data_IF_467145552800
#
_entry.id   IF_467145552800
#
_cell.length_a   1.000
_cell.length_b   1.000
_cell.length_c   1.000
_cell.angle_alpha   90.00
_cell.angle_beta   90.00
_cell.angle_gamma   90.00
#
_symmetry.space_group_name_H-M   'P 1'
#
loop_
_entity.id
_entity.type
_entity.pdbx_description
1 polymer ?
#
# COMPACT_ATOMS: atom_id res chain seq x y z
N UNK A 1 -21.95 -18.19 0.10
CA UNK A 1 -21.97 -16.84 0.82
C UNK A 1 -21.86 -16.27 -0.79
N UNK A 2 -22.94 -14.77 -0.70
CA UNK A 2 -23.23 -13.90 -1.47
C UNK A 2 -21.29 -13.91 -2.07
N UNK A 3 -21.60 -13.54 -3.46
CA UNK A 3 -20.46 -13.09 -4.28
C UNK A 3 -20.59 -11.70 -4.64
N UNK A 4 -20.69 -10.83 -3.27
CA UNK A 4 -20.66 -9.30 -3.33
C UNK A 4 -19.23 -8.61 -4.64
N UNK A 5 -19.89 -8.55 -5.79
CA UNK A 5 -18.76 -7.56 -6.50
C UNK A 5 -17.77 -6.55 -5.70
N UNK A 6 -16.60 -6.55 -5.85
CA UNK A 6 -15.72 -5.31 -5.53
C UNK A 6 -15.67 -4.18 -6.69
N UNK A 7 -15.71 -3.11 -5.94
CA UNK A 7 -15.12 -2.28 -6.86
C UNK A 7 -14.24 -1.38 -6.65
N UNK A 8 -12.92 -0.87 -7.60
CA UNK A 8 -12.18 0.41 -6.69
C UNK A 8 -12.65 1.59 -7.77
N UNK A 9 -12.13 2.55 -7.16
CA UNK A 9 -12.70 3.83 -8.26
C UNK A 9 -10.52 4.23 -7.92
N UNK A 10 -9.97 3.98 -8.79
CA UNK A 10 -8.84 4.53 -9.55
C UNK A 10 -8.96 6.27 -9.80
N UNK A 11 -7.85 6.99 -9.16
CA UNK A 11 -8.21 8.70 -9.66
C UNK A 11 -7.89 8.63 -11.14
N UNK A 12 -8.67 9.46 -11.60
CA UNK A 12 -9.27 9.88 -13.06
C UNK A 12 -9.59 8.78 -13.73
N UNK A 13 -10.60 7.97 -13.09
CA UNK A 13 -11.50 7.20 -13.78
C UNK A 13 -12.67 7.66 -13.56
N UNK A 14 -13.33 7.70 -15.00
CA UNK A 14 -14.88 8.14 -15.28
C UNK A 14 -16.47 7.67 -14.17
N UNK A 15 -15.38 6.12 -14.04
CA UNK A 15 -16.87 5.29 -13.05
C UNK A 15 -16.11 4.44 -12.37
N UNK A 16 -16.55 3.68 -11.42
CA UNK A 16 -15.59 2.50 -10.84
C UNK A 16 -15.91 1.86 -11.49
N UNK A 17 -14.36 0.88 -11.35
CA UNK A 17 -14.42 -0.48 -12.18
C UNK A 17 -14.33 -1.42 -11.27
N UNK A 18 -14.63 -2.70 -11.78
CA UNK A 18 -14.56 -3.92 -11.03
C UNK A 18 -13.25 -4.28 -10.62
N UNK A 19 -13.11 -4.64 -9.45
CA UNK A 19 -11.97 -5.30 -9.00
C UNK A 19 -11.89 -6.23 -9.40
N UNK A 20 -10.67 -6.54 -10.31
CA UNK A 20 -10.26 -7.62 -10.54
C UNK A 20 -8.86 -8.43 -9.94
N UNK A 21 -9.06 -9.78 -9.47
CA UNK A 21 -8.04 -10.02 -8.58
C UNK A 21 -7.13 -10.31 -9.59
N UNK A 22 -5.88 -9.58 -9.06
CA UNK A 22 -4.31 -9.36 -9.76
C UNK A 22 -3.97 -10.84 -9.50
N UNK A 23 -3.85 -11.38 -11.06
CA UNK A 23 -3.21 -12.72 -11.23
C UNK A 23 -1.65 -12.63 -11.08
N UNK A 24 -0.86 -12.26 -9.39
CA UNK A 24 0.37 -12.51 -9.01
C UNK A 24 0.62 -13.88 -8.70
N UNK A 25 1.59 -13.77 -9.49
CA UNK A 25 2.54 -15.20 -9.43
C UNK A 25 2.82 -15.42 -7.74
N UNK A 26 1.94 -15.57 -7.11
CA UNK A 26 2.68 -15.61 -5.51
C UNK A 26 3.64 -16.81 -5.05
N UNK A 27 4.65 -16.37 -4.94
CA UNK A 27 5.29 -18.35 -4.13
C UNK A 27 4.09 -18.85 -3.20
N UNK A 28 4.80 -20.21 -3.79
CA UNK A 28 3.84 -20.87 -2.46
C UNK A 28 4.56 -20.21 -0.97
N UNK A 29 3.20 -20.59 -0.13
CA UNK A 29 3.24 -19.70 0.85
C UNK A 29 3.92 -21.19 2.08
N UNK A 30 5.22 -21.06 2.51
CA UNK A 30 6.20 -22.38 3.16
C UNK A 30 5.52 -21.63 4.57
N UNK A 31 6.02 -22.82 5.53
CA UNK A 31 5.31 -22.22 6.88
C UNK A 31 5.79 -20.74 7.59
N UNK A 32 5.61 -20.25 8.51
CA UNK A 32 5.44 -19.34 9.09
C UNK A 32 7.01 -18.17 9.18
N UNK A 33 7.09 -17.87 8.84
CA UNK A 33 8.54 -17.03 8.47
C UNK A 33 8.85 -16.70 10.65
N UNK A 34 9.71 -17.63 11.43
CA UNK A 34 10.45 -16.70 12.19
C UNK A 34 10.66 -15.70 12.28
N UNK A 35 10.42 -14.84 13.50
CA UNK A 35 10.33 -13.57 13.81
C UNK A 35 11.81 -12.98 13.81
N UNK A 36 12.92 -13.99 14.26
CA UNK A 36 14.15 -13.29 13.94
C UNK A 36 14.34 -12.69 12.08
N UNK A 37 13.60 -13.94 11.53
CA UNK A 37 14.19 -13.66 10.56
C UNK A 37 13.14 -12.64 9.14
N UNK A 38 12.16 -12.40 10.08
CA UNK A 38 10.82 -12.02 9.56
C UNK A 38 11.68 -9.77 9.55
N UNK A 39 11.24 -9.38 8.25
CA UNK A 39 11.28 -8.07 7.76
C UNK A 39 9.97 -7.18 7.88
N UNK A 40 9.80 -6.44 8.75
CA UNK A 40 8.79 -5.30 8.93
C UNK A 40 8.66 -4.14 8.02
N UNK A 41 7.76 -3.64 7.61
CA UNK A 41 7.67 -1.88 6.92
C UNK A 41 6.78 -1.09 7.83
N UNK A 42 7.55 -0.45 8.08
CA UNK A 42 6.81 0.78 8.95
C UNK A 42 6.55 1.90 7.36
N UNK A 43 5.07 2.23 7.37
CA UNK A 43 4.27 3.18 6.54
C UNK A 43 3.63 4.23 6.88
N UNK A 44 4.11 5.67 6.56
CA UNK A 44 3.58 6.85 7.15
C UNK A 44 3.47 7.41 5.60
N UNK A 45 1.91 8.30 6.04
CA UNK A 45 1.38 8.65 4.65
C UNK A 45 0.80 9.81 5.47
N UNK A 46 1.37 11.05 4.76
CA UNK A 46 0.80 12.26 4.96
C UNK A 46 -0.10 12.75 4.13
N UNK A 47 -1.45 13.75 4.75
CA UNK A 47 -2.82 13.85 3.71
C UNK A 47 -2.58 15.29 3.85
N UNK A 48 -3.59 16.17 2.92
CA UNK A 48 -3.80 17.36 3.23
C UNK A 48 -5.03 17.54 4.12
N UNK A 49 -5.42 16.23 5.05
CA UNK A 49 -6.49 16.89 6.28
C UNK A 49 -7.66 17.45 6.39
N UNK A 50 -7.72 17.76 5.25
CA UNK A 50 -9.52 17.68 4.50
C UNK A 50 -9.75 17.25 2.97
N UNK A 51 -10.71 17.61 3.16
CA UNK A 51 -11.89 17.17 2.20
C UNK A 51 -11.17 17.85 0.87
N UNK A 52 -10.97 17.19 -0.56
CA UNK A 52 -10.62 15.37 -0.49
C UNK A 52 -8.95 15.55 0.26
N UNK A 53 -9.05 14.08 1.23
CA UNK A 53 -8.17 14.05 1.33
C UNK A 53 -6.78 13.23 0.45
N UNK A 54 -6.34 14.23 -0.19
CA UNK A 54 -5.16 14.28 -1.17
C UNK A 54 -3.59 13.71 -0.26
N UNK A 55 -3.10 12.97 -0.49
CA UNK A 55 -1.76 12.41 -0.02
C UNK A 55 -0.48 12.99 -0.48
N UNK A 56 0.30 13.65 0.39
CA UNK A 56 1.13 14.53 -0.10
C UNK A 56 2.92 13.55 0.16
N UNK A 57 2.94 12.94 0.58
CA UNK A 57 4.18 12.37 1.02
C UNK A 57 3.67 10.43 1.37
N UNK A 58 4.43 9.83 0.89
CA UNK A 58 5.04 8.72 1.36
C UNK A 58 6.28 7.90 1.90
N UNK A 59 6.14 7.69 3.22
CA UNK A 59 7.39 7.31 4.03
C UNK A 59 7.50 5.67 4.60
N UNK A 60 8.66 5.25 4.14
CA UNK A 60 8.65 3.52 4.46
C UNK A 60 9.37 3.83 5.06
N UNK A 61 9.83 2.97 5.93
CA UNK A 61 11.09 2.16 6.50
C UNK A 61 11.23 0.40 6.56
N UNK A 62 11.94 -0.20 6.23
CA UNK A 62 12.00 -1.75 6.54
C UNK A 62 13.38 -1.76 7.05
N UNK A 63 12.79 -2.80 7.90
CA UNK A 63 14.03 -3.32 9.23
C UNK A 63 13.25 -4.47 9.45
N UNK A 64 14.54 -5.30 10.13
CA UNK A 64 14.28 -6.26 11.42
C UNK A 64 14.34 -5.74 12.82
N UNK A 65 13.62 -6.74 13.63
CA UNK A 65 14.01 -6.08 15.02
C UNK A 65 15.03 -5.72 15.71
N UNK A 66 16.03 -5.66 14.98
CA UNK A 66 17.50 -5.61 15.30
C UNK A 66 17.96 -4.38 14.45
N UNK A 67 17.73 -4.31 13.40
CA UNK A 67 18.09 -2.78 12.33
C UNK A 67 17.68 -2.51 11.56
N UNK A 68 17.54 -1.51 10.84
CA UNK A 68 17.36 -0.60 10.02
C UNK A 68 17.58 -1.22 8.45
N UNK A 69 17.08 -1.81 7.50
CA UNK A 69 17.73 -2.27 6.21
C UNK A 69 17.54 -1.14 4.75
N UNK A 70 16.41 -0.66 5.02
CA UNK A 70 16.20 0.95 3.92
C UNK A 70 15.14 1.81 4.16
N UNK A 71 15.42 2.59 3.51
CA UNK A 71 14.20 3.38 3.50
C UNK A 71 13.69 4.23 2.46
N UNK A 72 12.95 4.92 2.33
CA UNK A 72 11.77 4.96 1.09
C UNK A 72 11.19 6.22 1.36
N UNK A 73 11.31 7.24 0.73
CA UNK A 73 10.30 8.37 0.99
C UNK A 73 10.12 9.01 -0.46
N UNK A 74 9.44 9.96 -0.57
CA UNK A 74 8.85 10.51 -1.79
C UNK A 74 7.52 11.83 -1.49
N UNK A 75 7.62 12.48 -2.15
CA UNK A 75 6.57 13.88 -1.91
C UNK A 75 6.23 13.29 -3.41
N UNK A 76 4.50 13.29 -3.00
CA UNK A 76 3.62 12.95 -4.24
C UNK A 76 3.10 14.33 -4.71
N UNK A 77 3.54 14.59 -5.96
CA UNK A 77 2.68 15.93 -6.71
C UNK A 77 1.30 15.55 -7.66
N UNK A 78 0.17 15.60 -6.41
CA UNK A 78 -0.72 15.59 -5.65
C UNK A 78 -1.73 16.03 -7.22
N UNK A 79 -0.99 16.83 -8.05
CA UNK A 79 -1.98 17.77 -9.17
C UNK A 79 -3.18 18.15 -9.10
N UNK A 80 -2.90 18.80 -7.89
CA UNK A 80 -4.54 18.55 -7.24
C UNK A 80 -5.39 20.17 -8.50
N UNK A 81 -6.97 19.97 -9.09
CA UNK A 81 -7.25 20.93 -9.91
C UNK A 81 -7.12 21.90 -9.21
#
# INVERSE_FOLDING_TARGET
>A
MSSSQFFLKPRGAAKAVPWEEIAVDAPEVGPLTPLDQAQFVALDVETTGNSPFLVLELGAERFTLDQTLSFFDTLVDCRAP
#
